data_IF_086499169233
#
_entry.id   IF_086499169233
#
_cell.length_a   1.000
_cell.length_b   1.000
_cell.length_c   1.000
_cell.angle_alpha   90.00
_cell.angle_beta   90.00
_cell.angle_gamma   90.00
#
_symmetry.space_group_name_H-M   'P 1'
#
loop_
_entity.id
_entity.type
_entity.pdbx_description
1 polymer ?
#
# COMPACT_ATOMS: atom_id res chain seq x y z
N UNK A 1 18.37 33.74 12.78
CA UNK A 1 18.78 32.47 12.71
C UNK A 1 18.00 31.37 13.68
N UNK A 2 16.96 31.01 13.28
CA UNK A 2 16.13 30.15 14.30
C UNK A 2 16.04 28.77 13.76
N UNK A 3 17.05 27.88 13.89
CA UNK A 3 16.81 26.54 13.67
C UNK A 3 16.03 25.79 14.22
N UNK A 4 15.16 24.80 13.49
CA UNK A 4 14.41 24.15 14.32
C UNK A 4 13.00 24.09 13.73
N UNK A 5 12.09 22.67 13.04
CA UNK A 5 12.46 21.59 13.39
C UNK A 5 12.48 20.93 12.23
N UNK A 6 13.54 19.76 12.39
CA UNK A 6 13.72 18.36 11.51
C UNK A 6 12.15 17.92 12.15
N UNK A 7 10.93 17.41 11.05
CA UNK A 7 10.51 16.57 11.31
C UNK A 7 11.20 14.96 11.14
N UNK A 8 11.02 15.08 12.44
CA UNK A 8 11.27 13.24 12.69
C UNK A 8 9.90 12.09 12.45
N UNK A 9 10.11 11.41 11.15
CA UNK A 9 8.49 10.51 10.90
C UNK A 9 9.56 9.50 10.44
N UNK A 10 10.76 9.22 11.01
CA UNK A 10 11.34 7.16 10.61
C UNK A 10 10.53 6.90 11.67
N UNK A 11 9.66 5.86 11.17
CA UNK A 11 9.21 4.83 11.85
C UNK A 11 9.69 3.72 11.49
N UNK A 12 10.79 2.59 11.28
CA UNK A 12 10.87 1.39 11.16
C UNK A 12 9.74 0.32 11.46
N UNK A 13 8.89 -0.46 10.59
CA UNK A 13 8.36 -0.80 10.66
C UNK A 13 8.95 -2.41 9.76
N UNK A 14 9.86 -2.83 10.35
CA UNK A 14 10.48 -4.04 10.16
C UNK A 14 9.70 -5.20 10.77
N UNK A 15 8.67 -5.32 10.33
CA UNK A 15 7.89 -6.28 11.35
C UNK A 15 6.48 -6.83 10.49
N UNK A 16 5.87 -5.99 10.05
CA UNK A 16 4.30 -5.63 9.89
C UNK A 16 3.69 -5.75 8.72
N UNK A 17 3.24 -6.14 8.00
CA UNK A 17 2.57 -5.79 7.07
C UNK A 17 2.00 -4.65 6.98
N UNK A 18 2.25 -3.87 5.65
CA UNK A 18 1.60 -2.98 5.29
C UNK A 18 0.21 -2.92 5.53
N UNK A 19 -0.88 -1.54 6.06
CA UNK A 19 -1.77 -1.76 5.86
C UNK A 19 -2.61 -1.00 4.08
N UNK A 20 -3.55 -1.17 3.79
CA UNK A 20 -4.17 -0.66 3.11
C UNK A 20 -3.42 0.34 2.40
N UNK A 21 -3.82 1.92 3.00
CA UNK A 21 -3.07 2.97 2.86
C UNK A 21 -1.74 3.27 2.63
N UNK A 22 -1.27 2.19 3.42
CA UNK A 22 0.64 2.35 3.38
C UNK A 22 1.00 1.71 1.45
N UNK A 23 -0.43 0.20 1.31
CA UNK A 23 -0.02 -0.53 0.19
C UNK A 23 -0.41 0.24 -1.35
N UNK A 24 -1.36 1.82 -0.99
CA UNK A 24 -1.80 2.49 -1.75
C UNK A 24 -0.95 3.30 -2.35
N UNK A 25 0.14 4.25 -1.62
CA UNK A 25 1.01 4.82 -1.28
C UNK A 25 1.94 4.47 -2.15
N UNK A 26 2.54 3.31 -1.69
CA UNK A 26 3.74 2.70 -2.62
C UNK A 26 2.99 2.33 -4.05
N UNK A 27 1.59 2.19 -4.50
CA UNK A 27 1.48 1.74 -5.71
C UNK A 27 1.47 2.88 -6.77
N UNK A 28 0.74 3.97 -5.94
CA UNK A 28 1.08 5.26 -6.55
C UNK A 28 2.39 5.70 -6.71
N UNK A 29 3.35 5.55 -5.83
CA UNK A 29 4.72 6.22 -6.22
C UNK A 29 5.44 5.42 -7.18
N UNK A 30 5.02 4.14 -7.43
CA UNK A 30 5.33 3.05 -8.61
C UNK A 30 4.68 3.86 -9.80
N UNK A 31 3.61 4.08 -10.09
CA UNK A 31 3.22 4.78 -11.16
C UNK A 31 3.49 6.22 -11.39
N UNK A 32 3.70 7.02 -10.58
CA UNK A 32 4.56 8.12 -10.93
C UNK A 32 5.93 7.94 -11.61
N UNK A 33 6.61 6.69 -11.03
CA UNK A 33 8.02 6.38 -11.33
C UNK A 33 8.11 6.11 -13.27
N UNK A 34 7.17 5.49 -13.13
CA UNK A 34 6.41 4.85 -14.86
C UNK A 34 6.45 6.15 -15.28
N UNK A 35 4.96 6.88 -14.86
CA UNK A 35 4.77 8.02 -15.88
C UNK A 35 6.06 9.00 -16.08
N UNK A 36 7.26 9.18 -14.95
CA UNK A 36 8.53 9.98 -15.38
C UNK A 36 8.91 9.60 -16.46
N UNK A 37 9.13 8.60 -17.27
CA UNK A 37 9.71 8.39 -18.78
C UNK A 37 11.33 8.00 -18.50
N UNK A 38 11.73 8.47 -17.27
CA UNK A 38 13.40 8.28 -16.73
C UNK A 38 13.98 6.68 -16.68
N UNK A 39 12.77 5.78 -16.61
CA UNK A 39 13.74 4.71 -16.96
C UNK A 39 14.07 3.90 -17.56
N UNK A 40 14.49 2.58 -17.29
CA UNK A 40 14.95 2.09 -18.48
C UNK A 40 13.90 0.89 -18.37
N UNK A 41 14.17 0.12 -20.04
CA UNK A 41 12.91 -0.64 -20.03
C UNK A 41 13.31 -1.80 -18.93
N UNK A 42 14.24 -2.19 -18.39
CA UNK A 42 14.18 -3.11 -17.49
C UNK A 42 13.90 -3.03 -16.15
N UNK A 43 13.77 -1.49 -15.89
CA UNK A 43 13.85 -0.90 -14.79
C UNK A 43 11.72 -0.61 -14.46
N UNK A 44 11.24 -0.73 -16.15
CA UNK A 44 9.93 -0.59 -16.48
C UNK A 44 9.57 -1.72 -15.87
N UNK A 45 10.05 -3.16 -16.30
CA UNK A 45 9.69 -4.15 -16.25
C UNK A 45 9.49 -4.52 -14.62
N UNK A 46 10.67 -4.63 -14.01
CA UNK A 46 10.39 -4.38 -12.41
C UNK A 46 9.83 -3.74 -11.84
N UNK A 47 9.34 -2.24 -12.17
CA UNK A 47 8.47 -1.58 -11.71
C UNK A 47 7.12 -2.14 -11.59
N UNK A 48 6.69 -2.63 -13.12
CA UNK A 48 4.84 -3.29 -13.65
C UNK A 48 5.01 -4.41 -12.79
N UNK A 49 6.20 -5.36 -12.79
CA UNK A 49 6.30 -6.71 -11.76
C UNK A 49 5.53 -6.40 -10.00
N UNK A 50 6.50 -5.27 -9.67
CA UNK A 50 6.01 -4.92 -8.43
C UNK A 50 4.66 -4.44 -8.17
N UNK A 51 3.68 -3.58 -9.25
CA UNK A 51 3.03 -3.16 -9.17
C UNK A 51 2.09 -3.74 -9.68
N UNK A 52 2.17 -5.12 -10.02
CA UNK A 52 1.13 -6.26 -9.82
C UNK A 52 1.08 -7.05 -8.01
N UNK A 53 2.54 -7.26 -7.92
CA UNK A 53 2.52 -7.71 -6.47
C UNK A 53 1.66 -6.90 -5.62
N UNK A 54 1.82 -5.55 -5.71
CA UNK A 54 0.88 -4.42 -4.76
C UNK A 54 -0.79 -4.76 -5.10
N UNK A 55 -0.89 -4.75 -6.10
CA UNK A 55 -2.46 -4.46 -6.88
C UNK A 55 -2.78 -6.06 -6.25
N UNK A 56 -2.28 -6.83 -6.30
CA UNK A 56 -2.78 -8.46 -5.41
C UNK A 56 -2.77 -8.43 -4.02
N UNK A 57 -1.43 -7.91 -3.05
CA UNK A 57 -1.54 -7.57 -2.25
C UNK A 57 -3.26 -6.72 -1.58
N UNK A 58 -3.43 -5.51 -2.39
CA UNK A 58 -4.47 -4.71 -1.86
C UNK A 58 -5.63 -5.73 -1.86
N UNK A 59 -5.95 -5.91 -3.12
CA UNK A 59 -7.06 -7.10 -3.19
C UNK A 59 -7.55 -8.16 -2.26
N UNK A 60 -6.53 -8.65 -1.84
CA UNK A 60 -6.11 -9.77 -0.50
C UNK A 60 -7.30 -8.77 0.92
N UNK A 61 -6.26 -7.52 0.65
CA UNK A 61 -6.63 -7.16 2.61
C UNK A 61 -7.92 -6.50 1.86
N UNK A 62 -8.70 -6.21 0.83
CA UNK A 62 -9.91 -5.43 0.85
C UNK A 62 -11.40 -6.78 0.95
N UNK A 63 -10.78 -7.84 0.50
CA UNK A 63 -11.57 -9.35 0.90
C UNK A 63 -11.62 -10.02 2.08
N UNK A 64 -10.47 -9.52 2.64
CA UNK A 64 -10.32 -9.90 4.18
C UNK A 64 -11.25 -8.62 5.04
N UNK A 65 -11.28 -7.52 4.17
CA UNK A 65 -11.85 -6.84 5.40
C UNK A 65 -13.55 -6.39 4.97
N UNK A 66 -13.78 -7.05 3.92
CA UNK A 66 -15.42 -7.30 3.33
C UNK A 66 -16.35 -8.59 4.01
N UNK A 67 -15.12 -9.74 3.98
CA UNK A 67 -15.36 -11.12 5.10
C UNK A 67 -15.90 -11.05 6.55
N UNK A 68 -15.07 -9.60 6.93
CA UNK A 68 -15.34 -8.85 8.31
C UNK A 68 -16.48 -8.10 8.40
N UNK A 69 -16.46 -7.58 7.63
CA UNK A 69 -17.90 -6.63 7.64
C UNK A 69 -19.21 -7.78 7.30
N UNK A 70 -18.86 -8.43 6.57
CA UNK A 70 -20.05 -9.96 6.27
C UNK A 70 -19.99 -10.47 7.47
N UNK A 71 -19.20 -11.10 7.94
CA UNK A 71 -19.36 -12.05 9.79
C UNK A 71 -20.32 -10.95 10.72
N UNK A 72 -19.55 -9.69 10.74
CA UNK A 72 -20.60 -8.66 11.87
C UNK A 72 -21.80 -8.22 11.59
N UNK A 73 -22.31 -8.41 10.35
CA UNK A 73 -23.81 -8.06 9.82
C UNK A 73 -24.48 -9.45 9.94
N UNK A 74 -24.04 -10.81 9.81
CA UNK A 74 -24.46 -11.76 9.85
C UNK A 74 -24.60 -12.30 11.31
N UNK A 75 -23.99 -11.48 12.30
CA UNK A 75 -23.85 -11.74 13.33
C UNK A 75 -25.19 -10.36 14.34
N UNK A 76 -25.52 -9.89 13.27
CA UNK A 76 -26.21 -9.13 14.55
C UNK A 76 -27.78 -9.61 14.27
N UNK A 77 -27.56 -10.20 12.84
CA UNK A 77 -29.00 -10.93 12.68
C UNK A 77 -29.96 -11.86 13.40
N UNK A 78 -29.11 -12.32 14.25
CA UNK A 78 -29.37 -14.05 14.97
C UNK A 78 -29.68 -13.50 16.27
N UNK A 79 -29.75 -11.99 17.09
CA UNK A 79 -29.69 -11.65 17.95
C UNK A 79 -31.60 -11.23 18.47
#
# INVERSE_FOLDING_TARGET
MTKSAKSAGGQETAGREPGIEETFEALEEMVKKLEDGENTLEESFACYEQGMKLVKTLNAQIDKVEKQILILSEGDEHE
#
